data_IF_446209524729
#
_entry.id   IF_446209524729
#
_cell.length_a   1.000
_cell.length_b   1.000
_cell.length_c   1.000
_cell.angle_alpha   90.00
_cell.angle_beta   90.00
_cell.angle_gamma   90.00
#
_symmetry.space_group_name_H-M   'P 1'
#
loop_
_entity.id
_entity.type
_entity.pdbx_description
1 polymer ?
#
# COMPACT_ATOMS: atom_id res chain seq x y z
N UNK A 1 -44.22 -89.99 30.05
CA UNK A 1 -42.96 -89.18 29.93
C UNK A 1 -44.15 -88.47 28.33
N UNK A 2 -44.82 -87.31 28.58
CA UNK A 2 -45.51 -86.97 27.47
C UNK A 2 -44.62 -85.91 26.83
N UNK A 3 -44.36 -85.91 25.38
CA UNK A 3 -43.51 -84.57 24.93
C UNK A 3 -44.60 -83.19 24.42
N UNK A 4 -44.36 -82.53 25.21
CA UNK A 4 -44.92 -81.61 25.08
C UNK A 4 -44.11 -80.74 23.71
N UNK A 5 -45.25 -80.86 22.61
CA UNK A 5 -45.62 -80.44 21.60
C UNK A 5 -46.05 -79.64 21.42
N UNK A 6 -45.48 -77.46 21.35
CA UNK A 6 -46.31 -76.43 21.34
C UNK A 6 -45.95 -75.84 19.81
N UNK A 7 -46.84 -76.54 18.84
CA UNK A 7 -47.10 -76.14 17.32
C UNK A 7 -48.10 -75.05 17.54
N UNK A 8 -47.68 -73.66 17.63
CA UNK A 8 -47.53 -72.45 17.17
C UNK A 8 -48.46 -72.31 16.17
N UNK A 9 -50.42 -72.64 16.05
CA UNK A 9 -50.65 -72.31 14.76
C UNK A 9 -50.39 -70.80 14.22
N UNK A 10 -49.94 -70.42 13.66
CA UNK A 10 -49.98 -69.00 13.07
C UNK A 10 -51.02 -68.65 12.38
N UNK A 11 -51.76 -67.81 12.85
CA UNK A 11 -53.21 -67.87 12.52
C UNK A 11 -53.09 -67.34 10.66
N UNK A 12 -53.89 -68.17 9.68
CA UNK A 12 -53.76 -67.93 8.14
C UNK A 12 -53.81 -66.63 7.77
N UNK A 13 -54.27 -65.66 8.40
CA UNK A 13 -54.47 -64.38 8.23
C UNK A 13 -52.88 -63.09 8.25
N UNK A 14 -52.28 -64.09 9.28
CA UNK A 14 -50.68 -63.67 9.50
C UNK A 14 -49.93 -63.52 9.04
N UNK A 15 -50.13 -65.06 8.25
CA UNK A 15 -49.23 -65.72 7.00
C UNK A 15 -49.52 -64.65 6.04
N UNK A 16 -50.62 -63.96 5.84
CA UNK A 16 -51.13 -63.43 4.22
C UNK A 16 -50.38 -61.76 4.28
N UNK A 17 -50.52 -61.16 5.94
CA UNK A 17 -49.54 -59.92 6.42
C UNK A 17 -48.74 -59.61 6.31
N UNK A 18 -47.61 -61.08 6.69
CA UNK A 18 -46.53 -60.71 6.52
C UNK A 18 -45.40 -60.09 5.20
N UNK A 19 -45.90 -60.65 4.10
CA UNK A 19 -45.39 -60.44 2.82
C UNK A 19 -45.82 -59.46 2.63
N UNK A 20 -47.02 -58.60 2.90
CA UNK A 20 -47.82 -57.10 1.97
C UNK A 20 -46.47 -56.59 3.76
N UNK A 21 -46.52 -56.50 4.47
CA UNK A 21 -45.78 -55.79 5.81
C UNK A 21 -44.27 -55.29 5.04
N UNK A 22 -43.85 -56.70 4.69
CA UNK A 22 -42.34 -57.25 4.14
C UNK A 22 -42.46 -55.78 2.81
N UNK A 23 -43.29 -55.83 1.58
CA UNK A 23 -43.05 -55.35 0.64
C UNK A 23 -43.00 -53.81 1.45
N UNK A 24 -43.90 -53.19 2.05
CA UNK A 24 -44.24 -51.99 2.43
C UNK A 24 -42.67 -51.25 2.86
N UNK A 25 -42.28 -52.56 3.92
CA UNK A 25 -40.84 -51.53 4.51
C UNK A 25 -40.13 -51.37 3.72
N UNK A 26 -39.93 -52.67 2.02
CA UNK A 26 -38.78 -52.63 1.60
C UNK A 26 -38.71 -51.14 0.29
N UNK A 27 -40.44 -50.90 0.21
CA UNK A 27 -40.55 -49.82 -0.18
C UNK A 27 -40.39 -48.33 0.35
N UNK A 28 -40.11 -48.46 1.59
CA UNK A 28 -40.30 -47.22 2.74
C UNK A 28 -38.74 -47.27 2.63
N UNK A 29 -37.75 -48.42 2.59
CA UNK A 29 -36.47 -48.44 2.61
C UNK A 29 -35.85 -47.79 1.44
N UNK A 30 -36.37 -48.10 0.14
CA UNK A 30 -36.12 -47.58 -1.49
C UNK A 30 -36.27 -45.91 -1.02
N UNK A 31 -37.97 -45.61 -0.97
CA UNK A 31 -38.05 -44.06 -0.73
C UNK A 31 -37.35 -43.32 0.38
N UNK A 32 -36.64 -43.65 1.67
CA UNK A 32 -36.01 -43.41 2.19
C UNK A 32 -34.01 -42.92 1.16
N UNK A 33 -33.85 -43.32 0.49
CA UNK A 33 -32.79 -43.25 -0.20
C UNK A 33 -33.28 -42.59 -1.66
N UNK A 34 -34.08 -42.09 -1.81
CA UNK A 34 -34.57 -41.74 -2.96
C UNK A 34 -34.45 -40.15 -2.75
N UNK A 35 -34.25 -39.83 -1.01
CA UNK A 35 -34.21 -38.42 -1.30
C UNK A 35 -32.60 -37.89 -1.02
N UNK A 36 -32.56 -36.88 -1.98
CA UNK A 36 -31.35 -36.00 -1.92
C UNK A 36 -31.42 -34.50 -1.58
N UNK A 37 -31.23 -34.17 -0.80
CA UNK A 37 -31.13 -32.55 -0.11
C UNK A 37 -29.50 -31.82 -0.68
N UNK A 38 -29.56 -30.86 -2.00
CA UNK A 38 -28.63 -30.16 -1.90
C UNK A 38 -28.50 -28.85 -1.21
N UNK A 39 -27.49 -28.64 -0.79
CA UNK A 39 -27.43 -27.38 0.39
C UNK A 39 -27.20 -25.94 -0.52
N UNK A 40 -27.52 -24.92 0.07
CA UNK A 40 -27.74 -23.39 -0.22
C UNK A 40 -26.76 -23.26 -0.86
N UNK A 41 -26.21 -22.35 -2.23
CA UNK A 41 -25.26 -22.28 -2.80
C UNK A 41 -24.27 -23.55 -3.04
N UNK A 42 -24.85 -24.55 -3.25
CA UNK A 42 -24.71 -25.67 -4.20
C UNK A 42 -25.31 -26.02 -5.52
N UNK A 43 -24.39 -26.86 -6.08
CA UNK A 43 -25.19 -27.62 -7.12
C UNK A 43 -25.34 -29.00 -7.14
N UNK A 44 -25.85 -30.01 -7.53
CA UNK A 44 -26.21 -31.52 -7.45
C UNK A 44 -25.89 -32.08 -8.94
N UNK A 45 -24.77 -32.53 -8.81
CA UNK A 45 -24.01 -33.43 -10.04
C UNK A 45 -25.11 -34.66 -10.19
N UNK A 46 -25.60 -35.00 -11.23
CA UNK A 46 -26.38 -36.24 -11.41
C UNK A 46 -25.33 -37.18 -11.92
N UNK A 47 -25.33 -38.36 -11.69
CA UNK A 47 -24.62 -39.56 -12.39
C UNK A 47 -25.70 -40.63 -12.59
N UNK A 48 -25.48 -40.92 -13.47
CA UNK A 48 -26.66 -42.56 -13.74
C UNK A 48 -25.90 -43.70 -14.04
N UNK A 49 -25.60 -44.79 -13.66
CA UNK A 49 -24.83 -45.94 -13.80
C UNK A 49 -23.01 -45.13 -14.18
N UNK A 50 -22.82 -44.14 -13.72
CA UNK A 50 -21.53 -43.79 -14.12
C UNK A 50 -21.23 -43.01 -14.87
N UNK A 51 -22.64 -42.21 -15.64
CA UNK A 51 -22.37 -41.19 -17.14
C UNK A 51 -23.34 -40.17 -15.93
N UNK A 52 -22.59 -39.15 -16.12
CA UNK A 52 -22.48 -37.59 -16.02
C UNK A 52 -23.89 -37.07 -16.69
N UNK A 53 -24.85 -36.68 -15.91
CA UNK A 53 -26.17 -35.97 -16.76
C UNK A 53 -25.49 -34.90 -16.74
N UNK A 54 -26.06 -33.93 -18.02
CA UNK A 54 -25.89 -32.39 -18.38
C UNK A 54 -26.50 -31.22 -17.23
N UNK A 55 -27.35 -31.98 -17.13
CA UNK A 55 -28.52 -31.40 -16.28
C UNK A 55 -28.27 -31.48 -14.76
N UNK A 56 -28.19 -30.77 -13.70
CA UNK A 56 -27.40 -30.58 -12.32
C UNK A 56 -29.02 -30.11 -11.76
N UNK A 57 -28.91 -30.52 -10.25
CA UNK A 57 -29.90 -30.25 -9.63
C UNK A 57 -29.51 -28.88 -8.52
N UNK A 58 -30.19 -28.58 -8.77
CA UNK A 58 -30.04 -26.74 -7.94
C UNK A 58 -30.54 -27.04 -6.11
N UNK A 59 -30.14 -26.30 -5.73
CA UNK A 59 -30.05 -25.94 -4.31
C UNK A 59 -31.80 -26.48 -3.60
N UNK A 60 -32.17 -27.33 -2.80
CA UNK A 60 -33.47 -27.54 -2.38
C UNK A 60 -33.79 -28.87 -2.18
N UNK A 61 -35.00 -29.89 -2.38
CA UNK A 61 -35.38 -31.26 -1.78
C UNK A 61 -35.17 -31.94 -3.23
N UNK A 62 -34.83 -32.83 -3.88
CA UNK A 62 -35.02 -33.54 -4.83
C UNK A 62 -34.88 -35.34 -4.75
N UNK A 63 -35.37 -35.84 -5.67
CA UNK A 63 -35.41 -37.20 -5.78
C UNK A 63 -34.74 -37.85 -7.17
N UNK A 64 -33.97 -39.02 -6.37
CA UNK A 64 -32.91 -39.91 -7.55
C UNK A 64 -33.42 -41.06 -7.17
N UNK A 65 -33.02 -41.90 -8.49
CA UNK A 65 -33.52 -43.17 -8.16
C UNK A 65 -32.52 -43.78 -7.58
N UNK A 66 -32.56 -44.38 -6.33
CA UNK A 66 -31.92 -45.04 -5.63
C UNK A 66 -30.82 -46.34 -6.58
N UNK A 67 -29.67 -46.69 -5.81
CA UNK A 67 -28.65 -47.76 -6.71
C UNK A 67 -28.67 -47.42 -8.30
N UNK A 68 -29.10 -47.07 -8.99
CA UNK A 68 -28.77 -46.06 -10.51
C UNK A 68 -28.51 -44.87 -10.49
N UNK A 69 -28.66 -44.02 -9.41
CA UNK A 69 -27.94 -42.80 -9.56
C UNK A 69 -27.66 -42.07 -8.22
N UNK A 70 -26.15 -41.50 -8.62
CA UNK A 70 -25.57 -40.93 -7.47
C UNK A 70 -25.55 -39.39 -7.98
N UNK A 71 -25.85 -38.43 -6.46
CA UNK A 71 -25.47 -37.38 -6.71
C UNK A 71 -24.15 -36.58 -6.23
N UNK A 72 -23.22 -36.19 -6.52
CA UNK A 72 -21.86 -35.28 -6.33
C UNK A 72 -22.38 -33.66 -6.13
N UNK A 73 -21.93 -33.00 -4.70
CA UNK A 73 -22.65 -31.63 -4.29
C UNK A 73 -20.96 -30.79 -4.69
N UNK A 74 -21.54 -30.20 -5.76
CA UNK A 74 -20.33 -29.04 -6.02
C UNK A 74 -20.42 -27.54 -5.52
N UNK A 75 -19.80 -27.50 -4.57
CA UNK A 75 -20.14 -25.96 -4.14
C UNK A 75 -19.86 -24.57 -4.82
N UNK A 76 -21.07 -23.61 -4.94
CA UNK A 76 -20.86 -22.54 -6.36
C UNK A 76 -20.41 -21.92 -5.10
N UNK A 77 -20.42 -21.80 -3.60
CA UNK A 77 -19.84 -20.52 -2.32
C UNK A 77 -18.88 -19.99 -2.73
N UNK A 78 -18.29 -19.06 -2.92
CA UNK A 78 -16.94 -18.57 -2.64
C UNK A 78 -15.98 -19.36 -1.99
N UNK A 79 -15.08 -19.40 -2.26
CA UNK A 79 -13.96 -20.33 -1.58
C UNK A 79 -12.61 -19.65 -1.77
N UNK A 80 -11.71 -20.15 -0.57
CA UNK A 80 -10.43 -19.55 -0.44
C UNK A 80 -9.50 -20.38 -1.02
N UNK A 81 -8.52 -20.24 -1.49
CA UNK A 81 -7.50 -21.35 -1.64
C UNK A 81 -6.09 -20.33 -1.39
N UNK A 82 -4.92 -20.77 -0.44
CA UNK A 82 -4.03 -20.44 -0.27
C UNK A 82 -3.03 -20.92 -0.94
N UNK A 83 -1.91 -20.62 -1.86
CA UNK A 83 -1.04 -21.49 -2.82
C UNK A 83 0.58 -20.71 -2.55
N UNK A 84 1.13 -21.81 -2.10
CA UNK A 84 2.69 -21.12 -2.17
C UNK A 84 2.89 -20.94 -3.49
N UNK A 85 3.66 -19.94 -4.09
CA UNK A 85 4.39 -20.23 -5.50
C UNK A 85 5.99 -19.37 -5.75
N UNK A 86 6.81 -20.51 -6.09
CA UNK A 86 8.16 -20.16 -6.31
C UNK A 86 7.80 -19.47 -7.59
N UNK A 87 8.69 -18.57 -8.16
CA UNK A 87 8.81 -17.81 -9.27
C UNK A 87 10.89 -16.74 -9.29
N UNK A 88 10.33 -16.69 -10.79
CA UNK A 88 11.48 -15.86 -11.05
C UNK A 88 11.18 -14.83 -11.62
N UNK A 89 12.09 -13.83 -10.65
CA UNK A 89 11.78 -12.08 -11.78
C UNK A 89 12.83 -12.17 -12.99
N UNK A 90 12.43 -11.10 -13.38
CA UNK A 90 13.26 -10.37 -14.90
C UNK A 90 14.59 -10.27 -14.57
N UNK A 91 14.94 -9.64 -13.25
CA UNK A 91 16.15 -9.90 -12.84
C UNK A 91 16.94 -11.37 -12.28
N UNK A 92 16.64 -12.21 -12.69
CA UNK A 92 16.86 -13.99 -11.81
C UNK A 92 16.73 -13.96 -10.67
N UNK A 93 16.10 -13.47 -9.72
CA UNK A 93 15.91 -13.34 -8.67
C UNK A 93 15.20 -14.06 -8.01
N UNK A 94 15.07 -15.20 -7.42
CA UNK A 94 14.17 -16.20 -6.56
C UNK A 94 12.97 -16.08 -5.76
N UNK A 95 11.89 -15.84 -6.24
CA UNK A 95 10.93 -15.03 -5.27
C UNK A 95 10.07 -16.10 -4.91
N UNK A 96 10.14 -16.23 -3.76
CA UNK A 96 8.63 -17.37 -2.93
C UNK A 96 7.44 -16.44 -2.39
N UNK A 97 6.40 -16.51 -3.09
CA UNK A 97 5.00 -15.96 -2.46
C UNK A 97 4.30 -16.46 -2.51
N UNK A 98 3.28 -16.20 -1.22
CA UNK A 98 2.24 -16.71 -0.86
C UNK A 98 0.62 -15.84 -1.30
N UNK A 99 -0.36 -16.38 -1.66
CA UNK A 99 -1.30 -16.39 -2.50
C UNK A 99 -2.49 -16.17 -2.12
N UNK A 100 -3.43 -15.62 -2.00
CA UNK A 100 -4.70 -16.12 -1.52
C UNK A 100 -5.73 -16.09 -3.05
N UNK A 101 -6.24 -16.50 -3.51
CA UNK A 101 -7.23 -16.93 -4.11
C UNK A 101 -9.12 -17.28 -3.53
N UNK A 102 -9.52 -16.15 -4.14
CA UNK A 102 -10.91 -16.38 -3.67
C UNK A 102 -11.70 -16.71 -5.20
N UNK A 103 -12.25 -17.90 -5.14
CA UNK A 103 -12.82 -18.55 -6.47
C UNK A 103 -14.36 -19.09 -5.89
N UNK A 104 -14.87 -19.51 -7.17
CA UNK A 104 -15.80 -19.72 -7.19
C UNK A 104 -16.60 -21.00 -8.34
N UNK A 105 -17.12 -22.20 -8.32
CA UNK A 105 -17.58 -22.68 -9.73
C UNK A 105 -18.98 -21.83 -10.24
N UNK A 106 -18.93 -21.94 -11.22
CA UNK A 106 -20.36 -21.20 -12.22
C UNK A 106 -20.98 -22.02 -12.23
N UNK A 107 -22.13 -21.91 -11.85
CA UNK A 107 -23.65 -22.86 -11.82
C UNK A 107 -23.66 -23.65 -12.64
N UNK A 108 -23.26 -23.04 -14.11
CA UNK A 108 -23.70 -23.72 -15.66
C UNK A 108 -22.43 -24.97 -16.15
N UNK A 109 -21.42 -24.56 -15.14
CA UNK A 109 -19.99 -25.63 -15.27
C UNK A 109 -19.86 -26.18 -14.44
N UNK A 110 -20.53 -26.74 -13.05
CA UNK A 110 -20.30 -27.67 -12.10
C UNK A 110 -20.67 -29.10 -12.62
N UNK A 111 -21.32 -28.98 -13.64
CA UNK A 111 -21.64 -30.83 -14.53
C UNK A 111 -20.09 -30.87 -15.41
N UNK A 112 -19.74 -29.86 -16.14
CA UNK A 112 -18.67 -29.80 -17.05
C UNK A 112 -17.30 -30.48 -16.50
N UNK A 113 -17.09 -29.63 -15.26
CA UNK A 113 -16.03 -29.35 -14.09
C UNK A 113 -16.11 -31.22 -13.26
N UNK A 114 -16.83 -31.04 -13.02
CA UNK A 114 -17.23 -33.18 -12.46
C UNK A 114 -17.15 -34.35 -13.50
N UNK A 115 -17.37 -33.73 -14.96
CA UNK A 115 -17.36 -34.81 -16.02
C UNK A 115 -15.83 -34.99 -16.56
N UNK A 116 -15.46 -34.09 -16.23
CA UNK A 116 -13.44 -33.62 -17.09
C UNK A 116 -12.73 -33.75 -16.10
N UNK A 117 -12.90 -33.31 -15.14
CA UNK A 117 -11.69 -33.22 -13.74
C UNK A 117 -11.93 -33.74 -12.51
N UNK A 118 -13.38 -33.82 -12.24
CA UNK A 118 -13.76 -34.63 -10.73
C UNK A 118 -13.82 -33.63 -9.63
N UNK A 119 -14.20 -34.05 -8.58
CA UNK A 119 -13.83 -33.59 -7.17
C UNK A 119 -12.78 -32.46 -6.91
N UNK A 120 -11.78 -32.96 -7.83
CA UNK A 120 -10.40 -32.42 -7.07
C UNK A 120 -9.49 -31.33 -8.07
N UNK A 121 -11.00 -30.58 -8.50
CA UNK A 121 -10.27 -29.32 -9.22
C UNK A 121 -9.39 -28.54 -9.43
N UNK A 122 -9.62 -27.94 -7.84
CA UNK A 122 -8.65 -27.09 -7.21
C UNK A 122 -7.54 -27.65 -7.25
N UNK A 123 -6.93 -29.02 -7.20
CA UNK A 123 -5.58 -29.49 -6.98
C UNK A 123 -4.87 -29.68 -8.63
N UNK A 124 -5.97 -29.99 -9.40
CA UNK A 124 -5.20 -30.30 -11.04
C UNK A 124 -5.31 -28.79 -11.90
N UNK A 125 -6.81 -28.35 -11.41
CA UNK A 125 -6.44 -26.91 -12.43
C UNK A 125 -6.23 -25.64 -11.75
N UNK A 126 -6.53 -25.50 -10.41
CA UNK A 126 -6.12 -24.09 -9.61
C UNK A 126 -5.20 -23.89 -9.41
N UNK A 127 -4.84 -25.09 -8.90
CA UNK A 127 -2.92 -25.12 -8.03
C UNK A 127 -2.00 -24.56 -9.55
N UNK A 128 -2.01 -25.46 -10.47
CA UNK A 128 -0.77 -25.34 -11.24
C UNK A 128 -1.38 -24.25 -12.24
N UNK A 129 -2.66 -23.82 -12.19
CA UNK A 129 -3.45 -22.15 -13.26
C UNK A 129 -2.44 -20.89 -12.53
N UNK A 130 -2.57 -21.14 -10.74
CA UNK A 130 -2.31 -20.26 -10.34
C UNK A 130 -0.14 -20.16 -10.20
N UNK A 131 0.41 -20.81 -9.90
CA UNK A 131 1.72 -21.53 -9.97
C UNK A 131 2.31 -20.60 -11.33
N UNK A 132 1.66 -21.11 -12.71
CA UNK A 132 2.00 -20.44 -13.82
C UNK A 132 1.63 -19.62 -14.13
N UNK A 133 0.58 -18.51 -13.90
CA UNK A 133 0.15 -17.20 -14.01
C UNK A 133 1.33 -16.34 -13.45
N UNK A 134 1.99 -17.06 -11.58
CA UNK A 134 2.80 -16.30 -11.30
C UNK A 134 3.99 -16.00 -11.88
N UNK A 135 4.29 -17.39 -12.13
CA UNK A 135 5.83 -17.34 -13.24
C UNK A 135 6.09 -16.76 -14.70
N UNK A 136 4.65 -16.72 -15.19
CA UNK A 136 3.92 -15.65 -16.56
C UNK A 136 4.82 -14.35 -16.35
N UNK A 137 3.99 -13.90 -15.15
CA UNK A 137 3.94 -12.41 -14.63
C UNK A 137 5.44 -11.99 -14.15
N UNK A 138 5.17 -12.77 -12.97
CA UNK A 138 6.91 -12.42 -12.32
C UNK A 138 7.94 -12.38 -13.31
N UNK A 139 8.42 -12.96 -14.03
CA UNK A 139 9.45 -13.06 -15.00
C UNK A 139 9.35 -11.49 -16.57
N UNK A 140 8.45 -10.68 -15.98
CA UNK A 140 8.51 -9.55 -16.52
C UNK A 140 8.81 -8.60 -15.92
N UNK A 141 8.60 -8.96 -14.10
CA UNK A 141 8.90 -7.36 -13.58
C UNK A 141 10.52 -8.08 -12.95
N UNK A 142 11.28 -6.73 -12.38
CA UNK A 142 12.20 -6.65 -11.94
C UNK A 142 11.82 -7.13 -10.15
N UNK A 143 12.59 -7.79 -9.32
CA UNK A 143 12.06 -8.09 -7.81
C UNK A 143 11.40 -6.79 -7.09
N UNK A 144 12.74 -5.48 -7.46
CA UNK A 144 12.05 -4.29 -6.74
C UNK A 144 10.82 -4.00 -7.60
N UNK A 145 10.41 -3.63 -8.71
CA UNK A 145 9.08 -3.72 -9.23
C UNK A 145 7.90 -4.27 -9.06
N UNK A 146 8.14 -5.80 -8.48
CA UNK A 146 7.34 -6.71 -7.63
C UNK A 146 7.06 -6.36 -6.39
N UNK A 147 7.75 -5.39 -5.78
CA UNK A 147 7.65 -4.96 -4.51
C UNK A 147 6.11 -3.72 -5.34
N UNK A 148 7.51 -2.66 -5.54
CA UNK A 148 6.98 -1.03 -5.64
C UNK A 148 5.21 -0.93 -6.63
N UNK A 149 5.42 -1.88 -7.78
CA UNK A 149 3.88 -2.24 -8.32
C UNK A 149 3.32 -3.14 -8.17
N UNK A 150 3.34 -3.59 -6.53
CA UNK A 150 2.76 -5.20 -6.64
C UNK A 150 1.09 -5.03 -6.68
N UNK A 151 0.51 -3.78 -6.61
CA UNK A 151 -0.77 -4.00 -7.23
C UNK A 151 -1.19 -4.44 -8.86
N UNK A 152 -0.34 -3.62 -9.46
CA UNK A 152 0.11 -3.84 -10.84
C UNK A 152 0.19 -5.12 -11.30
N UNK A 153 0.91 -5.40 -10.70
CA UNK A 153 1.04 -7.21 -10.63
C UNK A 153 0.07 -8.18 -10.19
N UNK A 154 -0.31 -7.91 -9.52
CA UNK A 154 -1.92 -8.44 -8.65
C UNK A 154 -2.63 -8.46 -9.76
N UNK A 155 -3.34 -7.23 -10.34
CA UNK A 155 -4.37 -6.84 -11.51
C UNK A 155 -3.74 -8.23 -12.45
N UNK A 156 -2.25 -8.08 -13.17
CA UNK A 156 -1.80 -8.94 -14.38
C UNK A 156 -1.95 -10.28 -14.67
N UNK A 157 -1.42 -10.89 -13.15
CA UNK A 157 -1.26 -11.81 -12.41
C UNK A 157 -3.15 -12.36 -12.12
N UNK A 158 -3.85 -11.86 -11.76
CA UNK A 158 -5.25 -12.03 -11.83
C UNK A 158 -5.75 -12.48 -13.52
N UNK A 159 -5.76 -11.58 -13.51
CA UNK A 159 -6.22 -11.48 -15.45
C UNK A 159 -5.82 -12.90 -15.84
N UNK A 160 -4.20 -13.00 -16.31
CA UNK A 160 -3.55 -14.30 -16.41
C UNK A 160 -4.68 -15.49 -16.23
N UNK A 161 -4.55 -15.89 -14.32
CA UNK A 161 -5.24 -16.46 -13.71
C UNK A 161 -7.04 -17.14 -14.88
N UNK A 162 -7.47 -15.79 -14.64
CA UNK A 162 -8.61 -16.07 -15.17
C UNK A 162 -9.29 -16.46 -16.46
N UNK A 163 -8.28 -15.83 -17.67
CA UNK A 163 -7.98 -16.59 -18.77
C UNK A 163 -7.50 -18.09 -19.21
N UNK A 164 -7.55 -18.57 -18.33
CA UNK A 164 -6.67 -20.32 -18.19
C UNK A 164 -7.40 -21.09 -17.44
N UNK A 165 -8.88 -20.56 -16.25
CA UNK A 165 -9.32 -21.39 -15.93
C UNK A 165 -11.12 -21.00 -16.10
N UNK A 166 -11.14 -19.59 -16.82
CA UNK A 166 -12.52 -19.76 -16.86
C UNK A 166 -13.05 -20.61 -18.07
N UNK A 167 -12.01 -21.08 -19.01
CA UNK A 167 -12.68 -22.60 -19.57
C UNK A 167 -12.93 -23.60 -19.12
N UNK A 168 -12.50 -24.02 -17.78
CA UNK A 168 -13.05 -24.92 -17.16
C UNK A 168 -14.06 -24.15 -16.01
N UNK A 169 -14.83 -23.08 -16.25
CA UNK A 169 -15.93 -22.34 -15.61
C UNK A 169 -15.93 -21.91 -14.22
N UNK A 170 -14.56 -21.92 -13.81
CA UNK A 170 -13.86 -21.11 -12.28
C UNK A 170 -13.50 -19.90 -12.89
N UNK A 171 -14.37 -18.97 -11.69
CA UNK A 171 -14.39 -17.71 -12.03
C UNK A 171 -13.91 -17.21 -10.76
N UNK A 172 -12.81 -15.96 -10.92
CA UNK A 172 -11.89 -15.73 -9.46
C UNK A 172 -12.35 -14.12 -9.51
N UNK A 173 -13.08 -14.47 -8.09
CA UNK A 173 -13.73 -13.69 -7.65
C UNK A 173 -12.58 -12.39 -7.38
N UNK A 174 -11.47 -12.78 -6.01
CA UNK A 174 -10.34 -11.69 -5.81
C UNK A 174 -8.86 -12.70 -6.09
N UNK A 175 -7.69 -12.40 -6.31
CA UNK A 175 -6.48 -12.25 -5.92
C UNK A 175 -5.78 -11.88 -5.05
N UNK A 176 -4.77 -11.96 -4.11
CA UNK A 176 -4.59 -11.30 -3.16
C UNK A 176 -3.09 -11.86 -2.76
N UNK A 177 -2.10 -11.11 -3.38
CA UNK A 177 -0.48 -11.71 -3.13
C UNK A 177 -0.65 -11.39 -1.04
N UNK A 178 -0.20 -12.45 -0.24
CA UNK A 178 -0.18 -12.07 0.88
C UNK A 178 1.23 -11.69 1.53
N UNK A 179 2.15 -12.50 0.77
CA UNK A 179 3.60 -12.12 0.79
C UNK A 179 4.24 -12.18 -0.52
N UNK A 180 5.78 -11.64 -0.75
CA UNK A 180 6.77 -11.84 -1.54
C UNK A 180 8.22 -11.86 -0.64
N UNK A 181 9.06 -13.39 -0.58
CA UNK A 181 9.95 -13.07 0.25
C UNK A 181 10.88 -13.56 -0.93
N UNK A 182 12.11 -13.03 -0.63
CA UNK A 182 13.15 -12.99 -1.59
C UNK A 182 14.62 -13.68 -1.40
N UNK A 183 15.58 -13.44 -1.46
CA UNK A 183 16.86 -14.66 -1.09
C UNK A 183 17.43 -13.53 0.20
N UNK A 184 17.93 -13.84 1.25
CA UNK A 184 18.37 -12.90 2.31
C UNK A 184 19.58 -11.95 1.52
N UNK A 185 20.53 -12.33 0.63
CA UNK A 185 21.48 -11.81 0.10
C UNK A 185 21.05 -10.41 -1.15
N UNK A 186 19.84 -10.43 -1.53
CA UNK A 186 18.97 -10.07 -2.27
C UNK A 186 18.46 -8.62 -1.56
N UNK A 187 17.70 -9.39 -0.11
CA UNK A 187 17.44 -8.12 0.71
C UNK A 187 18.54 -7.52 1.86
N UNK A 188 19.58 -8.04 1.87
CA UNK A 188 20.97 -7.26 2.09
C UNK A 188 20.97 -6.10 1.24
N UNK A 189 21.59 -6.57 0.10
CA UNK A 189 21.44 -5.54 -0.95
C UNK A 189 20.79 -4.29 -1.24
N UNK A 190 19.43 -4.72 -1.44
CA UNK A 190 18.42 -3.48 -1.69
C UNK A 190 18.24 -2.70 -0.40
N UNK A 191 18.50 -3.48 1.11
CA UNK A 191 18.50 -2.40 2.36
C UNK A 191 20.33 -1.64 2.16
N UNK A 192 21.34 -2.07 2.03
CA UNK A 192 22.34 -1.54 1.48
C UNK A 192 22.29 -0.08 0.40
N UNK A 193 21.54 -0.62 -0.54
CA UNK A 193 20.79 0.37 -1.75
C UNK A 193 20.40 1.43 -1.24
N UNK A 194 19.37 0.86 -0.58
CA UNK A 194 18.51 2.31 0.24
C UNK A 194 19.68 2.90 1.26
N UNK A 195 20.36 2.74 1.81
CA UNK A 195 21.24 3.28 2.90
C UNK A 195 21.67 4.07 2.18
N UNK A 196 22.10 4.03 0.79
CA UNK A 196 23.43 4.74 0.43
C UNK A 196 22.53 5.91 -0.73
N UNK A 197 21.11 5.47 -1.03
CA UNK A 197 20.59 6.18 -1.91
C UNK A 197 20.01 7.49 -0.99
N UNK A 198 19.62 7.20 0.74
CA UNK A 198 19.13 8.00 1.62
C UNK A 198 20.27 8.69 1.77
N UNK A 199 21.93 8.29 2.10
CA UNK A 199 23.07 8.99 2.56
C UNK A 199 23.11 10.25 1.55
N UNK A 200 22.96 9.92 0.01
CA UNK A 200 23.19 10.59 -0.81
C UNK A 200 22.37 11.58 -1.04
N UNK A 201 20.80 11.54 -0.76
CA UNK A 201 19.74 12.61 -0.53
C UNK A 201 20.49 13.49 0.60
N UNK A 202 20.97 13.01 1.55
CA UNK A 202 21.11 13.82 3.53
C UNK A 202 22.05 14.90 3.01
N UNK A 203 23.46 14.23 2.17
CA UNK A 203 24.60 14.56 1.51
C UNK A 203 23.87 16.37 0.79
N UNK A 204 23.31 15.79 -0.44
CA UNK A 204 22.85 16.66 -1.44
C UNK A 204 21.87 17.92 -0.69
N UNK A 205 21.34 17.50 0.43
CA UNK A 205 20.49 18.72 0.83
C UNK A 205 20.90 19.36 2.03
N UNK A 206 21.90 19.00 2.96
CA UNK A 206 23.09 19.53 3.50
C UNK A 206 23.66 21.06 2.41
N UNK A 207 24.39 20.16 1.70
CA UNK A 207 24.77 20.89 0.44
C UNK A 207 23.94 22.21 -0.05
N UNK A 208 22.82 22.01 -0.36
CA UNK A 208 21.92 23.26 -0.75
C UNK A 208 21.56 23.94 0.12
N UNK A 209 21.15 23.20 1.52
CA UNK A 209 21.09 24.40 2.74
C UNK A 209 22.61 24.51 3.19
N UNK A 210 23.43 24.70 2.93
CA UNK A 210 24.84 25.48 3.22
C UNK A 210 25.00 26.31 1.72
N UNK A 211 24.59 26.23 0.68
CA UNK A 211 24.78 27.43 0.12
C UNK A 211 23.54 28.23 0.13
N UNK A 212 22.22 27.94 0.70
CA UNK A 212 21.16 28.79 0.71
C UNK A 212 21.41 29.75 2.18
N UNK A 213 22.31 29.05 3.14
CA UNK A 213 22.95 30.00 4.45
C UNK A 213 24.05 30.72 4.34
N UNK A 214 25.15 30.42 3.20
CA UNK A 214 25.82 31.51 2.60
C UNK A 214 25.70 32.58 1.80
N UNK A 215 24.18 31.63 0.88
CA UNK A 215 23.54 33.09 0.16
C UNK A 215 23.06 34.32 1.12
N UNK A 216 22.13 33.52 2.20
CA UNK A 216 21.68 34.61 2.99
C UNK A 216 22.71 35.46 3.79
N UNK A 217 23.61 34.77 4.21
CA UNK A 217 24.26 35.81 4.51
C UNK A 217 25.28 36.52 4.40
N UNK A 218 25.61 36.24 2.94
CA UNK A 218 25.96 37.67 1.98
C UNK A 218 25.61 38.55 1.66
N UNK A 219 23.99 38.06 1.72
CA UNK A 219 22.60 38.97 1.45
C UNK A 219 22.83 40.10 2.80
N UNK A 220 22.91 39.45 4.07
CA UNK A 220 22.47 40.55 5.39
C UNK A 220 23.62 41.06 5.00
N UNK A 221 25.32 40.95 4.59
CA UNK A 221 26.13 41.47 5.08
C UNK A 221 25.78 42.82 3.85
N UNK A 222 25.65 42.63 2.39
CA UNK A 222 25.33 43.41 1.41
C UNK A 222 24.12 44.64 2.31
N UNK A 223 22.93 44.07 2.94
CA UNK A 223 22.17 44.83 3.15
C UNK A 223 22.61 45.72 4.49
N UNK A 224 23.46 45.60 5.14
CA UNK A 224 24.04 45.53 6.12
C UNK A 224 25.05 47.49 5.71
N UNK A 225 26.04 46.91 4.81
CA UNK A 225 26.72 47.41 4.16
C UNK A 225 26.06 48.88 3.58
N UNK A 226 24.87 48.41 2.78
CA UNK A 226 24.00 49.72 2.02
C UNK A 226 23.17 50.19 3.35
N UNK A 227 22.71 49.74 4.25
CA UNK A 227 21.65 50.25 5.44
C UNK A 227 23.15 51.30 5.97
N UNK A 228 24.22 51.10 6.16
CA UNK A 228 25.11 51.83 6.67
C UNK A 228 25.73 53.28 6.30
N UNK A 229 25.77 52.36 4.89
CA UNK A 229 26.50 53.97 3.56
C UNK A 229 25.06 54.88 3.46
N UNK A 230 23.82 54.68 3.43
CA UNK A 230 22.84 55.17 3.66
C UNK A 230 22.32 56.21 4.73
N UNK A 231 22.73 55.51 5.88
CA UNK A 231 22.41 56.03 6.97
C UNK A 231 23.69 57.39 7.10
N UNK A 232 24.87 57.29 6.83
CA UNK A 232 26.45 57.93 6.75
C UNK A 232 25.69 59.02 5.85
N UNK A 233 25.13 58.75 4.29
CA UNK A 233 24.60 59.91 3.78
C UNK A 233 23.67 60.75 4.12
N UNK A 234 22.34 59.75 5.16
CA UNK A 234 21.59 60.65 5.92
C UNK A 234 21.87 61.73 6.73
N UNK A 235 22.94 61.55 7.28
CA UNK A 235 23.57 62.12 8.52
C UNK A 235 24.83 63.26 7.89
N UNK A 236 25.36 62.91 6.97
CA UNK A 236 25.88 63.65 6.16
C UNK A 236 25.10 65.14 5.59
N UNK A 237 23.92 65.12 4.48
CA UNK A 237 23.11 65.55 4.28
C UNK A 237 22.05 66.71 5.64
N UNK A 238 21.54 65.69 6.58
CA UNK A 238 21.53 66.31 7.77
C UNK A 238 22.42 67.49 8.01
N UNK A 239 23.68 67.17 8.20
CA UNK A 239 24.38 68.19 9.25
C UNK A 239 24.75 69.19 8.12
N UNK A 240 24.54 68.86 6.49
CA UNK A 240 25.13 70.18 5.60
C UNK A 240 24.01 71.08 5.74
N UNK A 241 22.48 70.57 5.75
CA UNK A 241 21.55 71.15 5.71
C UNK A 241 21.49 72.29 6.88
N UNK A 242 22.06 71.86 7.84
CA UNK A 242 21.82 72.64 9.17
C UNK A 242 23.10 73.49 9.33
N UNK A 243 24.26 72.88 8.94
CA UNK A 243 25.14 74.08 8.50
C UNK A 243 24.62 75.06 7.81
N UNK A 244 23.88 75.16 6.34
CA UNK A 244 23.19 76.11 5.84
C UNK A 244 22.15 76.57 6.64
N UNK A 245 21.25 76.12 7.13
CA UNK A 245 20.38 77.07 8.19
C UNK A 245 21.22 77.74 9.08
N UNK A 246 22.06 77.20 10.15
CA UNK A 246 22.57 77.77 10.97
C UNK A 246 23.95 79.35 9.58
N UNK A 247 24.56 79.26 8.60
CA UNK A 247 25.19 80.40 7.89
C UNK A 247 24.39 81.32 7.52
N UNK A 248 22.67 80.78 7.10
CA UNK A 248 21.70 81.68 6.99
C UNK A 248 21.44 82.62 8.21
N UNK A 249 21.00 81.84 8.74
CA UNK A 249 20.73 82.39 10.70
C UNK A 249 21.77 83.18 11.32
N UNK A 250 23.17 83.16 10.95
CA UNK A 250 24.41 83.76 11.24
C UNK A 250 24.03 85.34 10.60
N UNK A 251 24.02 86.08 11.31
CA UNK A 251 24.48 87.73 11.25
C UNK A 251 25.48 88.19 11.97
N UNK A 252 26.25 89.01 12.36
CA UNK A 252 27.60 89.55 12.72
C UNK A 252 27.32 89.96 14.35
N UNK A 253 25.93 90.04 14.29
CA UNK A 253 25.47 89.97 15.77
C UNK A 253 24.97 88.76 16.84
N UNK A 254 25.11 87.97 15.83
CA UNK A 254 24.74 86.55 16.77
C UNK A 254 26.08 86.04 16.56
N UNK A 255 26.78 85.76 16.08
CA UNK A 255 28.06 85.84 15.93
C UNK A 255 29.08 86.23 16.87
N UNK A 256 28.76 87.13 17.25
CA UNK A 256 29.60 88.50 18.55
C UNK A 256 28.94 87.75 19.44
N UNK A 257 27.59 87.29 19.73
CA UNK A 257 27.10 86.80 20.79
C UNK A 257 27.47 86.19 21.37
N UNK A 258 27.66 84.35 20.48
CA UNK A 258 27.73 83.42 20.95
C UNK A 258 29.56 83.49 20.96
N UNK A 259 30.50 84.16 20.90
CA UNK A 259 31.69 84.44 21.07
C UNK A 259 31.46 85.01 22.53
N UNK A 260 31.15 85.83 23.00
CA UNK A 260 31.08 86.34 24.26
C UNK A 260 30.61 85.16 25.37
N UNK A 261 28.82 84.45 24.86
CA UNK A 261 28.82 83.18 25.42
C UNK A 261 29.29 81.81 25.83
N UNK A 262 30.59 81.79 24.86
CA UNK A 262 31.74 80.80 25.08
C UNK A 262 32.84 81.47 25.79
N UNK A 263 32.94 82.40 25.83
CA UNK A 263 34.20 82.88 25.86
C UNK A 263 34.40 82.59 27.78
N UNK A 264 35.52 82.27 28.28
CA UNK A 264 35.73 81.40 29.57
C UNK A 264 36.73 82.53 30.66
N UNK A 265 36.16 83.87 29.97
CA UNK A 265 36.64 85.20 31.14
C UNK A 265 37.86 85.19 31.29
N UNK A 266 39.11 84.55 30.25
CA UNK A 266 40.33 84.97 30.02
C UNK A 266 40.47 85.48 29.02
N UNK A 267 41.61 86.59 29.01
CA UNK A 267 42.36 87.47 27.61
C UNK A 267 43.25 86.29 27.13
N UNK A 268 43.01 86.92 25.54
CA UNK A 268 43.80 85.42 24.83
C UNK A 268 45.32 86.30 24.51
N UNK A 269 46.40 85.59 25.06
CA UNK A 269 47.73 85.84 25.52
C UNK A 269 48.70 86.53 24.53
N UNK A 270 47.93 86.82 23.11
CA UNK A 270 47.80 87.11 21.74
C UNK A 270 47.05 87.93 21.50
N UNK A 271 47.33 89.22 21.08
CA UNK A 271 46.07 90.09 20.47
C UNK A 271 47.21 90.88 19.15
N UNK A 272 46.70 90.10 18.10
CA UNK A 272 46.99 90.93 17.03
C UNK A 272 45.79 91.12 15.79
N UNK A 273 45.44 91.83 15.18
CA UNK A 273 44.52 92.09 14.15
C UNK A 273 43.67 91.29 13.82
N UNK A 274 44.29 90.21 13.80
CA UNK A 274 43.90 88.52 12.83
C UNK A 274 44.08 87.21 13.12
N UNK A 275 44.35 87.18 14.71
CA UNK A 275 44.41 85.96 15.51
C UNK A 275 43.04 85.58 16.02
N UNK A 276 42.81 84.72 15.66
CA UNK A 276 41.11 83.80 15.75
C UNK A 276 42.00 82.46 16.46
N UNK A 277 42.97 82.12 16.21
CA UNK A 277 43.52 80.91 16.88
C UNK A 277 44.64 80.60 17.49
N UNK A 278 44.41 80.77 18.89
CA UNK A 278 45.63 80.47 20.19
C UNK A 278 45.83 78.84 20.13
N UNK A 279 47.28 78.91 19.54
CA UNK A 279 47.86 77.34 19.63
C UNK A 279 48.51 77.11 21.02
N UNK A 280 47.85 76.46 21.75
CA UNK A 280 48.67 76.03 23.19
C UNK A 280 49.70 74.88 22.28
N UNK A 281 50.60 75.09 22.33
CA UNK A 281 51.70 73.84 22.21
C UNK A 281 52.18 73.00 23.45
N UNK A 282 51.55 72.52 24.51
CA UNK A 282 51.60 72.27 25.25
C UNK A 282 50.46 71.12 25.61
N UNK A 283 49.36 70.71 24.49
CA UNK A 283 48.91 69.90 24.50
C UNK A 283 49.10 68.08 23.84
N UNK A 284 50.27 68.05 24.04
CA UNK A 284 50.96 66.76 23.72
C UNK A 284 51.56 66.17 24.73
N UNK A 285 50.81 65.37 25.50
CA UNK A 285 51.38 64.71 26.58
C UNK A 285 50.21 64.14 27.59
N UNK A 286 50.11 62.76 26.65
CA UNK A 286 49.23 62.36 27.98
C UNK A 286 47.70 61.08 27.19
N UNK A 287 48.43 59.87 27.13
CA UNK A 287 47.42 58.55 27.33
C UNK A 287 46.62 58.73 25.47
#
# INVERSE_FOLDING_TARGET
>A
MEGFNPVNKVNSKVKKIIPIVAVIIVIAIIASFSIVIVPAGSTGVVMTLGKVSDNVMQEGLHFKVPFVQNVAIISNKIQKQEVQANAVSKDLQTVESEIAVNYRVGLDASANIYKNIGERYEEIVLLPAVQESMKSVSAKYTAEELITLRAQVGEEIKSSLEEKVSEYGIVIEKFSIVNFDFSEEFNEAIEAKQVAEQNLIKTKTEQEQAIVIAEAEAQKKLIAAQAEADAITAKAQAQADANKLLAESLNDNVVEYEKIQKWDGKLPTVTGSDALISFDPNQNEEE
#
